data_IF_948176511657
#
_entry.id   IF_948176511657
#
_cell.length_a   1.000
_cell.length_b   1.000
_cell.length_c   1.000
_cell.angle_alpha   90.00
_cell.angle_beta   90.00
_cell.angle_gamma   90.00
#
_symmetry.space_group_name_H-M   'P 1'
#
loop_
_entity.id
_entity.type
_entity.pdbx_description
1 polymer ?
#
# COMPACT_ATOMS: atom_id res chain seq x y z
N UNK A 1 25.24 -6.70 3.79
CA UNK A 1 24.48 -6.38 3.07
C UNK A 1 23.31 -5.54 2.93
N UNK A 2 22.34 -5.10 2.05
CA UNK A 2 21.68 -3.90 2.94
C UNK A 2 19.96 -4.30 3.02
N UNK A 3 19.18 -3.90 3.63
CA UNK A 3 18.36 -4.39 4.53
C UNK A 3 17.20 -3.03 3.76
N UNK A 4 16.00 -3.61 3.52
CA UNK A 4 14.93 -2.94 2.95
C UNK A 4 13.85 -3.18 4.09
N UNK A 5 12.94 -1.59 4.08
CA UNK A 5 12.27 -1.16 4.90
C UNK A 5 10.75 -1.47 4.09
N UNK A 6 9.56 -1.61 3.96
CA UNK A 6 8.37 -1.18 3.68
C UNK A 6 7.37 -1.26 4.60
N UNK A 7 7.23 0.12 4.85
CA UNK A 7 5.83 1.21 5.42
C UNK A 7 4.59 0.90 4.56
N UNK A 8 3.50 0.42 4.80
CA UNK A 8 2.05 0.50 4.13
C UNK A 8 1.03 1.02 5.15
N UNK A 9 0.52 1.88 4.49
CA UNK A 9 -0.58 2.40 5.64
C UNK A 9 -1.98 1.74 4.80
N UNK A 10 -2.70 1.37 5.88
CA UNK A 10 -4.34 1.03 4.98
C UNK A 10 -5.06 2.28 5.08
N UNK A 11 -5.93 2.99 3.84
CA UNK A 11 -6.98 3.92 3.51
C UNK A 11 -6.06 5.31 3.44
N UNK A 12 -4.72 5.50 3.20
CA UNK A 12 -3.84 6.68 3.53
C UNK A 12 -4.55 7.29 1.84
N UNK A 13 -4.76 8.60 2.37
CA UNK A 13 -5.04 9.85 1.40
C UNK A 13 -3.89 10.82 1.28
N UNK A 14 -2.98 10.29 -0.04
CA UNK A 14 -2.02 11.46 -0.38
C UNK A 14 -2.86 13.45 0.38
N UNK A 15 -3.69 13.75 -0.06
CA UNK A 15 -3.92 15.04 0.09
C UNK A 15 -4.67 15.52 1.51
N UNK A 16 -3.82 14.53 2.51
CA UNK A 16 -3.79 14.47 3.73
C UNK A 16 -2.52 14.38 4.58
N UNK A 17 -1.22 14.65 3.89
CA UNK A 17 -0.19 14.27 4.09
C UNK A 17 0.64 15.76 3.68
N UNK A 18 1.90 15.91 4.60
CA UNK A 18 2.39 17.60 4.60
C UNK A 18 3.34 17.55 3.63
N UNK A 19 3.83 16.29 2.93
CA UNK A 19 4.69 16.36 1.79
C UNK A 19 3.79 16.56 0.65
N UNK A 20 2.91 16.49 0.44
CA UNK A 20 1.87 16.57 -0.69
C UNK A 20 0.81 18.09 -0.61
N UNK A 21 1.69 18.80 0.74
CA UNK A 21 0.88 20.34 0.81
C UNK A 21 -0.21 20.41 1.34
N UNK A 22 -0.67 19.53 2.66
CA UNK A 22 -1.69 19.49 3.56
C UNK A 22 -1.39 20.47 4.71
N UNK A 23 -2.25 20.80 5.10
CA UNK A 23 -1.77 22.68 5.86
C UNK A 23 -1.57 22.14 7.36
N UNK A 24 -2.05 20.92 8.02
CA UNK A 24 -2.38 20.00 9.28
C UNK A 24 -0.82 19.29 9.47
N UNK A 25 -0.12 19.46 11.05
CA UNK A 25 0.61 18.53 10.81
C UNK A 25 0.69 17.04 11.46
N UNK A 26 -0.06 16.59 10.55
CA UNK A 26 -0.56 14.54 10.57
C UNK A 26 0.12 14.11 10.18
N UNK A 27 1.54 14.37 9.57
CA UNK A 27 2.65 13.59 8.95
C UNK A 27 3.47 13.77 9.27
N UNK A 28 4.13 14.13 9.97
CA UNK A 28 5.29 14.91 10.39
C UNK A 28 6.69 14.12 10.31
N UNK A 29 6.97 13.10 10.75
CA UNK A 29 8.00 11.48 10.00
C UNK A 29 7.62 11.24 8.76
N UNK A 30 6.36 11.37 8.23
CA UNK A 30 6.69 11.01 6.87
C UNK A 30 7.17 12.27 5.76
N UNK A 31 6.83 13.82 6.64
CA UNK A 31 7.42 14.81 5.65
C UNK A 31 8.69 14.77 5.69
N UNK A 32 9.40 14.66 6.99
CA UNK A 32 10.95 14.07 7.14
C UNK A 32 11.64 13.14 6.55
N UNK A 33 10.97 12.03 6.23
CA UNK A 33 11.14 11.09 5.07
C UNK A 33 11.74 11.10 4.12
N UNK A 34 10.37 12.12 3.28
CA UNK A 34 10.43 12.64 1.67
C UNK A 34 11.12 14.07 1.72
N UNK A 35 11.38 14.37 2.85
CA UNK A 35 13.07 15.55 2.62
C UNK A 35 14.10 15.24 2.09
N UNK A 36 14.27 13.29 2.62
CA UNK A 36 15.58 12.94 2.48
C UNK A 36 15.42 11.58 1.26
N UNK A 37 14.22 11.33 0.92
CA UNK A 37 13.81 10.69 -0.18
C UNK A 37 13.41 11.24 -1.72
N UNK A 38 12.48 10.37 -2.48
CA UNK A 38 11.51 11.25 -3.54
C UNK A 38 10.75 10.52 -3.36
N UNK A 39 9.49 11.42 -3.93
CA UNK A 39 8.42 11.40 -3.78
C UNK A 39 7.69 11.00 -4.94
N UNK A 40 6.80 10.09 -5.47
CA UNK A 40 6.48 9.55 -6.81
C UNK A 40 5.02 10.07 -6.75
N UNK A 41 4.65 10.91 -7.66
CA UNK A 41 3.30 11.43 -8.00
C UNK A 41 2.53 10.69 -9.32
N UNK A 42 1.51 10.59 -9.29
CA UNK A 42 0.85 9.85 -10.67
C UNK A 42 0.67 8.32 -10.04
N UNK A 43 0.80 7.97 -8.95
CA UNK A 43 0.36 6.12 -8.72
C UNK A 43 -0.81 6.03 -8.18
N UNK A 44 -1.22 4.89 -8.95
CA UNK A 44 -2.59 4.44 -8.48
C UNK A 44 -2.69 3.03 -8.01
N UNK A 45 -3.57 2.66 -6.67
CA UNK A 45 -3.78 1.20 -6.61
C UNK A 45 -4.38 0.06 -7.63
N UNK A 46 -3.94 -0.73 -7.55
CA UNK A 46 -4.99 -1.68 -8.92
C UNK A 46 -6.36 -2.19 -8.78
N UNK A 47 -6.33 -1.67 -6.92
CA UNK A 47 -8.19 -2.29 -6.51
C UNK A 47 -7.93 -1.31 -5.25
N UNK A 48 -9.55 -0.61 -5.29
CA UNK A 48 -10.04 -0.09 -4.01
C UNK A 48 -10.11 -0.72 -2.94
N UNK A 49 -9.85 -1.76 -2.45
CA UNK A 49 -10.17 -2.69 -1.43
C UNK A 49 -8.82 -3.30 -0.86
N UNK A 50 -8.42 -3.48 0.22
CA UNK A 50 -7.79 -3.81 1.19
C UNK A 50 -7.06 -5.08 0.73
N UNK A 51 -7.52 -6.06 0.61
CA UNK A 51 -7.08 -7.20 0.24
C UNK A 51 -6.38 -7.58 -0.96
N UNK A 52 -6.79 -7.43 -1.94
CA UNK A 52 -6.68 -6.94 -3.54
C UNK A 52 -5.53 -6.40 -3.48
N UNK A 53 -5.43 -4.99 -3.15
CA UNK A 53 -4.23 -4.16 -3.47
C UNK A 53 -3.30 -4.73 -2.65
N UNK A 54 -3.01 -5.04 -1.09
CA UNK A 54 -2.00 -5.43 -0.44
C UNK A 54 -1.95 -7.29 -1.20
N UNK A 55 -2.30 -7.86 -1.81
CA UNK A 55 -1.91 -8.95 -2.46
C UNK A 55 -1.13 -8.60 -4.02
N UNK A 56 -1.75 -8.04 -4.43
CA UNK A 56 -1.00 -7.44 -5.05
C UNK A 56 0.13 -6.45 -5.18
N UNK A 57 0.34 -5.82 -3.65
CA UNK A 57 1.95 -5.34 -3.71
C UNK A 57 2.95 -6.03 -3.31
N UNK A 58 2.37 -7.50 -2.51
CA UNK A 58 3.28 -8.57 -2.31
C UNK A 58 3.44 -9.54 -3.26
N UNK A 59 2.74 -9.57 -4.12
CA UNK A 59 2.64 -10.44 -5.43
C UNK A 59 3.18 -9.59 -6.90
N UNK A 60 3.37 -8.49 -6.98
CA UNK A 60 3.27 -7.86 -8.11
C UNK A 60 2.52 -8.39 -8.88
N UNK A 61 1.56 -8.90 -9.00
CA UNK A 61 0.15 -9.18 -9.64
C UNK A 61 -0.94 -8.02 -9.71
N UNK A 62 -1.71 -8.05 -10.76
CA UNK A 62 -2.64 -7.38 -10.98
C UNK A 62 -3.68 -8.63 -9.93
N UNK A 63 -4.85 -7.89 -9.74
CA UNK A 63 -6.02 -8.92 -9.58
C UNK A 63 -6.76 -9.82 -10.33
N UNK A 64 -6.65 -9.91 -11.62
CA UNK A 64 -6.63 -10.96 -12.48
C UNK A 64 -6.22 -12.39 -12.53
N UNK A 65 -4.75 -11.74 -12.36
CA UNK A 65 -3.88 -13.09 -11.93
C UNK A 65 -3.88 -13.58 -10.78
N UNK A 66 -3.71 -12.47 -9.50
CA UNK A 66 -3.96 -13.91 -8.29
C UNK A 66 -5.31 -13.89 -7.80
N UNK A 67 -6.40 -13.62 -8.56
CA UNK A 67 -7.44 -13.88 -8.26
C UNK A 67 -8.22 -13.40 -6.54
N UNK A 68 -7.56 -12.63 -6.11
CA UNK A 68 -8.31 -11.81 -4.87
C UNK A 68 -8.96 -10.89 -5.82
N UNK A 69 -10.20 -10.35 -5.44
CA UNK A 69 -11.20 -9.27 -5.44
C UNK A 69 -12.13 -9.11 -4.26
N UNK A 70 -12.09 -9.69 -2.92
CA UNK A 70 -12.45 -8.90 -2.55
C UNK A 70 -11.82 -9.74 -1.00
N UNK A 71 -12.85 -9.23 0.27
CA UNK A 71 -12.13 -9.95 1.63
C UNK A 71 -12.49 -11.64 1.31
N UNK A 72 -13.36 -12.32 0.91
CA UNK A 72 -13.58 -13.55 0.99
C UNK A 72 -13.10 -14.54 0.09
N UNK A 73 -12.42 -14.07 -1.20
CA UNK A 73 -12.09 -14.56 -2.37
C UNK A 73 -10.31 -14.66 -1.65
N UNK A 74 -10.57 -16.23 -1.61
CA UNK A 74 -8.93 -16.98 -1.15
C UNK A 74 -8.28 -16.54 -2.54
N UNK A 75 -6.83 -16.21 -2.20
CA UNK A 75 -5.98 -16.17 -3.29
C UNK A 75 -5.86 -17.45 -3.82
N UNK A 76 -5.89 -17.86 -4.96
CA UNK A 76 -5.63 -18.74 -5.85
C UNK A 76 -4.07 -19.68 -5.54
N UNK A 77 -3.62 -18.42 -5.71
CA UNK A 77 -2.04 -18.70 -5.66
C UNK A 77 -1.31 -17.84 -4.59
N UNK A 78 -1.44 -17.36 -3.39
CA UNK A 78 -0.80 -16.61 -2.66
C UNK A 78 -0.04 -17.45 -1.90
N UNK A 79 1.09 -17.54 -0.95
CA UNK A 79 1.99 -17.56 -0.28
C UNK A 79 2.39 -16.94 0.76
N UNK A 80 0.92 -16.18 0.67
CA UNK A 80 0.80 -15.16 1.72
C UNK A 80 -0.13 -14.94 2.45
N UNK A 81 -1.25 -16.21 2.25
CA UNK A 81 -2.92 -16.17 2.70
C UNK A 81 -2.51 -15.85 4.01
N UNK A 82 -1.78 -15.80 5.14
CA UNK A 82 -1.86 -15.44 6.36
C UNK A 82 -1.83 -14.23 6.64
N UNK A 83 -0.98 -13.43 5.53
CA UNK A 83 -0.91 -11.97 5.98
C UNK A 83 -2.08 -10.67 5.71
N UNK A 84 -3.57 -11.61 4.82
CA UNK A 84 -4.68 -11.21 4.16
C UNK A 84 -5.63 -11.37 5.55
N UNK A 85 -5.69 -11.34 6.74
CA UNK A 85 -6.68 -11.39 7.10
C UNK A 85 -7.73 -10.13 7.75
N UNK A 86 -8.64 -10.56 7.01
CA UNK A 86 -9.31 -9.15 7.43
C UNK A 86 -9.87 -9.65 8.89
N UNK A 87 -9.90 -8.16 9.96
CA UNK A 87 -10.84 -8.60 11.07
C UNK A 87 -11.94 -8.90 10.73
#
# INVERSE_FOLDING_TARGET
MKNILMIVVDTLRPDHLGCYGYGRPTSPHLDALAERGSILTGLWSVSNFTAPAFTSLFTGLHPHHHGVFDFTAQARTSPFTGIIEAN
#
